data_IF_571402381924
#
_entry.id   IF_571402381924
#
_cell.length_a   1.000
_cell.length_b   1.000
_cell.length_c   1.000
_cell.angle_alpha   90.00
_cell.angle_beta   90.00
_cell.angle_gamma   90.00
#
_symmetry.space_group_name_H-M   'P 1'
#
loop_
_entity.id
_entity.type
_entity.pdbx_description
1 polymer ?
#
# COMPACT_ATOMS: atom_id res chain seq x y z
N UNK A 1 -51.37 3.67 39.27
CA UNK A 1 -52.00 4.45 38.12
C UNK A 1 -51.63 4.56 37.16
N UNK A 2 -51.26 3.68 36.27
CA UNK A 2 -50.93 4.29 34.87
C UNK A 2 -51.36 2.87 33.73
N UNK A 3 -52.09 2.81 33.12
CA UNK A 3 -52.45 1.93 32.35
C UNK A 3 -52.50 2.35 30.44
N UNK A 4 -51.54 1.33 30.33
CA UNK A 4 -51.69 0.69 28.79
C UNK A 4 -51.95 1.41 27.52
N UNK A 5 -51.04 1.44 26.71
CA UNK A 5 -51.54 0.93 25.33
C UNK A 5 -50.45 -0.07 24.42
N UNK A 6 -50.87 -1.33 24.56
CA UNK A 6 -50.30 -1.83 23.48
C UNK A 6 -50.20 -1.88 22.07
N UNK A 7 -49.88 -1.43 20.85
CA UNK A 7 -50.46 -1.49 19.87
C UNK A 7 -49.76 -2.65 18.75
N UNK A 8 -50.05 -3.56 18.44
CA UNK A 8 -49.53 -4.65 17.54
C UNK A 8 -48.77 -4.29 16.71
N UNK A 9 -47.58 -4.74 16.38
CA UNK A 9 -47.20 -4.48 14.52
C UNK A 9 -47.85 -5.46 13.53
N UNK A 10 -47.87 -4.22 12.59
CA UNK A 10 -48.87 -4.89 11.12
C UNK A 10 -47.68 -6.16 10.75
N UNK A 11 -48.05 -7.25 10.60
CA UNK A 11 -47.04 -8.20 9.33
C UNK A 11 -47.94 -7.56 8.30
N UNK A 12 -46.34 -6.75 7.51
CA UNK A 12 -46.54 -6.93 6.29
C UNK A 12 -45.92 -8.04 5.26
N UNK A 13 -46.77 -8.61 4.78
CA UNK A 13 -46.36 -9.23 3.64
C UNK A 13 -45.41 -9.37 2.61
N UNK A 14 -44.28 -10.58 2.06
CA UNK A 14 -43.06 -10.42 1.71
C UNK A 14 -43.35 -9.54 0.21
N UNK A 15 -42.67 -8.83 -0.34
CA UNK A 15 -43.04 -8.28 -1.89
C UNK A 15 -42.38 -9.40 -2.56
N UNK A 16 -42.86 -9.63 -3.99
CA UNK A 16 -41.77 -10.52 -4.80
C UNK A 16 -40.64 -10.04 -5.38
N UNK A 17 -39.46 -10.20 -4.57
CA UNK A 17 -38.41 -9.94 -5.70
C UNK A 17 -37.83 -10.39 -6.92
N UNK A 18 -38.35 -9.92 -7.59
CA UNK A 18 -37.94 -10.08 -9.51
C UNK A 18 -36.19 -10.30 -9.28
N UNK A 19 -35.49 -11.33 -9.68
CA UNK A 19 -33.69 -11.32 -9.48
C UNK A 19 -34.10 -10.92 -11.10
N UNK A 20 -33.86 -9.68 -11.47
CA UNK A 20 -33.03 -9.05 -12.82
C UNK A 20 -31.95 -9.53 -12.59
N UNK A 21 -31.10 -10.41 -13.39
CA UNK A 21 -29.94 -11.10 -13.97
C UNK A 21 -29.32 -10.20 -14.34
N UNK A 22 -28.73 -8.86 -13.86
CA UNK A 22 -27.81 -8.12 -14.35
C UNK A 22 -26.20 -9.11 -14.58
N UNK A 23 -26.39 -9.22 -16.09
CA UNK A 23 -24.97 -9.77 -16.78
C UNK A 23 -23.52 -8.51 -16.09
N UNK A 24 -23.03 -9.26 -15.27
CA UNK A 24 -21.95 -7.96 -14.76
C UNK A 24 -20.71 -8.08 -15.96
N UNK A 25 -20.78 -6.94 -16.59
CA UNK A 25 -19.88 -6.17 -17.50
C UNK A 25 -18.61 -6.28 -16.45
N UNK A 26 -17.75 -7.54 -16.39
CA UNK A 26 -16.16 -7.46 -16.03
C UNK A 26 -15.38 -6.52 -17.19
N UNK A 27 -15.13 -5.28 -16.09
CA UNK A 27 -14.17 -4.46 -16.78
C UNK A 27 -12.76 -4.66 -16.58
N UNK A 28 -12.41 -4.82 -18.18
CA UNK A 28 -11.08 -5.34 -19.24
C UNK A 28 -10.21 -4.19 -18.40
N UNK A 29 -9.17 -4.85 -17.41
CA UNK A 29 -8.23 -3.32 -17.10
C UNK A 29 -7.22 -3.25 -18.42
N UNK A 30 -6.67 -2.11 -18.55
CA UNK A 30 -6.32 -1.72 -20.11
C UNK A 30 -4.79 -2.25 -19.72
N UNK A 31 -4.28 -2.50 -21.04
CA UNK A 31 -2.66 -3.57 -20.71
C UNK A 31 -2.02 -2.72 -21.00
N UNK A 32 -2.22 -1.39 -21.46
CA UNK A 32 -1.43 -0.48 -22.62
C UNK A 32 -0.85 0.51 -21.79
N UNK A 33 -1.11 0.81 -20.53
CA UNK A 33 -0.57 1.40 -19.37
C UNK A 33 0.80 0.86 -18.80
N UNK A 34 0.80 -0.23 -18.72
CA UNK A 34 2.26 -1.54 -18.42
C UNK A 34 3.50 -1.10 -18.70
N UNK A 35 3.81 -1.10 -19.83
CA UNK A 35 4.89 -1.42 -20.98
C UNK A 35 5.97 -0.14 -20.75
N UNK A 36 5.51 0.72 -19.28
CA UNK A 36 6.95 1.49 -18.80
C UNK A 36 7.74 0.80 -17.64
N UNK A 37 7.27 0.59 -16.92
CA UNK A 37 7.00 -0.24 -15.57
C UNK A 37 8.24 -1.25 -15.87
N UNK A 38 9.23 -0.56 -15.19
CA UNK A 38 10.51 -1.94 -14.61
C UNK A 38 10.72 -1.86 -13.16
N UNK A 39 11.15 -2.99 -13.39
CA UNK A 39 11.47 -3.88 -11.84
C UNK A 39 12.52 -3.92 -11.81
N UNK A 40 13.37 -3.44 -10.95
CA UNK A 40 14.97 -3.73 -10.79
C UNK A 40 15.14 -5.12 -9.77
N UNK A 41 15.52 -6.47 -10.93
CA UNK A 41 16.24 -8.05 -10.48
C UNK A 41 17.39 -7.71 -10.11
N UNK A 42 17.35 -7.83 -8.72
CA UNK A 42 18.63 -8.43 -8.40
C UNK A 42 19.16 -9.67 -8.96
N UNK A 43 20.38 -9.77 -9.97
CA UNK A 43 20.76 -10.78 -10.68
C UNK A 43 21.56 -11.98 -10.09
N UNK A 44 20.47 -12.55 -8.70
CA UNK A 44 21.71 -13.61 -8.44
C UNK A 44 20.49 -14.85 -7.89
N UNK A 45 20.47 -16.20 -8.18
CA UNK A 45 19.79 -17.19 -7.87
C UNK A 45 18.69 -17.29 -8.94
N UNK A 46 18.60 -18.59 -9.74
CA UNK A 46 17.60 -19.01 -10.69
C UNK A 46 16.64 -20.06 -9.77
N UNK A 47 16.01 -19.26 -9.45
CA UNK A 47 14.56 -19.72 -9.03
C UNK A 47 13.67 -20.81 -10.39
N UNK A 48 13.70 -21.52 -10.57
CA UNK A 48 13.06 -22.55 -11.54
C UNK A 48 11.49 -22.21 -11.23
N UNK A 49 10.65 -21.66 -11.91
CA UNK A 49 9.47 -21.63 -11.79
C UNK A 49 8.40 -22.82 -12.24
N UNK A 50 7.93 -23.45 -11.62
CA UNK A 50 6.91 -24.73 -12.32
C UNK A 50 5.68 -23.71 -13.20
N UNK A 51 6.13 -23.91 -14.14
CA UNK A 51 5.31 -23.50 -15.26
C UNK A 51 3.71 -23.97 -15.51
N UNK A 52 2.70 -23.14 -14.78
CA UNK A 52 1.23 -23.28 -14.70
C UNK A 52 0.64 -22.01 -14.39
N UNK A 53 1.15 -20.68 -14.24
CA UNK A 53 0.37 -19.42 -13.81
C UNK A 53 0.90 -18.37 -14.66
N UNK A 54 0.22 -18.33 -15.89
CA UNK A 54 0.56 -17.01 -16.75
C UNK A 54 -0.42 -16.15 -16.22
N UNK A 55 0.26 -15.02 -15.30
CA UNK A 55 -0.49 -14.14 -14.79
C UNK A 55 -1.13 -13.10 -15.73
N UNK A 56 -2.16 -13.17 -15.94
CA UNK A 56 -2.50 -12.53 -16.97
C UNK A 56 -2.13 -10.64 -17.19
N UNK A 57 -2.11 -10.28 -17.94
CA UNK A 57 -1.31 -8.84 -18.10
C UNK A 57 -2.76 -7.07 -17.62
N UNK A 58 -3.45 -8.22 -17.60
CA UNK A 58 -4.99 -7.27 -16.45
C UNK A 58 -4.55 -7.70 -14.95
N UNK A 59 -3.67 -8.44 -15.13
CA UNK A 59 -3.68 -8.65 -12.99
C UNK A 59 -2.28 -7.34 -13.01
N UNK A 60 -1.42 -7.52 -14.13
CA UNK A 60 0.04 -6.80 -13.61
C UNK A 60 -0.66 -5.19 -13.73
N UNK A 61 -1.36 -4.79 -14.96
CA UNK A 61 -1.63 -3.67 -15.23
C UNK A 61 -2.47 -3.08 -13.43
N UNK A 62 -3.45 -3.58 -13.07
CA UNK A 62 -4.36 -3.55 -11.74
C UNK A 62 -3.18 -3.37 -10.58
N UNK A 63 -2.22 -4.16 -10.69
CA UNK A 63 -1.40 -4.31 -9.42
C UNK A 63 -0.37 -2.44 -9.66
N UNK A 64 0.17 -2.19 -10.73
CA UNK A 64 0.67 -1.17 -11.11
C UNK A 64 -0.30 -0.11 -10.82
N UNK A 65 -1.40 -0.21 -11.30
CA UNK A 65 -2.67 1.24 -10.72
C UNK A 65 -2.97 1.22 -9.49
N UNK A 66 -2.77 0.45 -8.52
CA UNK A 66 -2.92 0.30 -7.15
C UNK A 66 -1.51 1.20 -6.93
N UNK A 67 -0.89 1.15 -7.10
CA UNK A 67 0.90 1.27 -6.86
C UNK A 67 1.21 2.78 -7.01
N UNK A 68 0.78 3.19 -8.37
CA UNK A 68 0.64 4.17 -8.91
C UNK A 68 -0.05 5.50 -8.31
N UNK A 69 -1.61 4.94 -8.04
CA UNK A 69 -2.93 5.67 -7.52
C UNK A 69 -2.16 5.82 -5.80
N UNK A 70 -1.60 4.63 -5.16
CA UNK A 70 -1.58 4.94 -3.70
C UNK A 70 0.01 6.07 -4.04
N UNK A 71 0.83 5.96 -4.28
CA UNK A 71 1.61 7.06 -4.52
C UNK A 71 1.31 8.29 -4.79
N UNK A 72 0.61 8.96 -5.63
CA UNK A 72 0.00 9.77 -6.12
C UNK A 72 -1.00 10.35 -5.18
N UNK A 73 -1.71 9.52 -4.28
CA UNK A 73 -2.54 10.26 -3.48
C UNK A 73 -1.51 10.30 -1.95
N UNK A 74 -0.56 10.00 -2.02
CA UNK A 74 0.73 10.40 -0.61
C UNK A 74 0.18 9.28 0.41
N UNK A 75 -0.69 8.22 0.24
CA UNK A 75 -0.60 6.97 1.05
C UNK A 75 0.62 6.66 1.88
N UNK A 76 0.90 6.22 3.07
CA UNK A 76 1.76 5.48 3.57
C UNK A 76 1.70 4.12 3.82
N UNK A 77 0.69 3.67 3.85
CA UNK A 77 0.21 2.27 3.74
C UNK A 77 -1.06 1.84 2.73
N UNK A 78 -0.56 0.62 1.62
CA UNK A 78 -1.80 -0.09 0.93
C UNK A 78 -2.23 -1.18 1.86
N UNK A 79 -3.52 -1.70 1.84
CA UNK A 79 -4.18 -2.73 2.17
C UNK A 79 -4.75 -3.75 1.67
N UNK A 80 -4.83 -4.64 0.87
CA UNK A 80 -5.21 -5.45 0.33
C UNK A 80 -6.23 -6.95 1.02
N UNK A 81 -7.07 -6.76 1.37
CA UNK A 81 -7.70 -7.72 2.32
C UNK A 81 -9.03 -8.32 2.12
N UNK A 82 -9.40 -10.00 2.25
CA UNK A 82 -10.50 -10.40 1.93
C UNK A 82 -11.25 -10.55 2.58
N UNK A 83 -12.33 -10.28 3.00
CA UNK A 83 -13.31 -10.52 4.04
C UNK A 83 -14.57 -11.65 3.57
N UNK A 84 -15.19 -11.90 3.73
CA UNK A 84 -16.44 -13.18 4.24
C UNK A 84 -17.14 -12.74 2.51
N UNK A 85 -17.46 -11.29 2.31
CA UNK A 85 -18.19 -11.21 1.32
C UNK A 85 -17.57 -9.97 0.41
N UNK A 86 -16.61 -9.76 0.66
CA UNK A 86 -15.90 -8.85 -0.35
C UNK A 86 -14.45 -8.87 -0.53
N UNK A 87 -13.85 -8.74 -1.39
CA UNK A 87 -12.05 -8.01 -1.11
C UNK A 87 -11.73 -6.70 -1.47
N UNK A 88 -10.96 -6.06 -0.93
CA UNK A 88 -11.10 -4.69 -0.41
C UNK A 88 -9.75 -4.12 -0.80
N UNK A 89 -9.07 -2.70 -1.33
CA UNK A 89 -8.15 -2.43 -1.84
C UNK A 89 -8.80 -1.18 -0.79
N UNK A 90 -7.56 -0.98 0.23
CA UNK A 90 -7.87 0.46 1.82
C UNK A 90 -6.56 1.02 1.26
N UNK A 91 -6.34 2.35 1.12
CA UNK A 91 -4.80 3.37 1.26
C UNK A 91 -5.16 4.06 2.38
N UNK A 92 -3.89 4.20 3.37
CA UNK A 92 -3.90 5.00 4.72
C UNK A 92 -3.35 6.26 4.11
N UNK A 93 -4.36 7.41 4.37
CA UNK A 93 -4.19 8.80 3.88
C UNK A 93 -4.30 9.87 5.04
N UNK A 94 -2.81 10.13 5.96
CA UNK A 94 -2.72 10.96 7.13
C UNK A 94 -3.38 10.29 8.47
N UNK A 95 -2.93 8.87 8.21
CA UNK A 95 -3.27 8.21 9.74
C UNK A 95 -5.04 7.16 9.35
N UNK A 96 -5.61 7.51 8.55
CA UNK A 96 -6.53 6.99 7.97
C UNK A 96 -7.05 6.17 7.05
N UNK A 97 -7.31 5.03 7.30
CA UNK A 97 -7.58 3.91 6.26
C UNK A 97 -9.25 4.12 5.26
N UNK A 98 -8.96 4.32 4.05
CA UNK A 98 -9.52 4.65 3.10
C UNK A 98 -10.25 3.63 1.85
N UNK A 99 -11.11 3.21 1.85
CA UNK A 99 -11.43 1.82 1.14
C UNK A 99 -11.69 2.65 -0.53
N UNK A 100 -10.40 2.11 -1.66
CA UNK A 100 -10.83 2.27 -2.75
C UNK A 100 -11.86 1.67 -3.61
N UNK A 101 -13.03 1.73 -3.88
CA UNK A 101 -14.22 1.35 -4.03
C UNK A 101 -14.25 0.51 -5.80
N UNK A 102 -13.01 1.53 -6.87
CA UNK A 102 -12.92 1.39 -8.26
C UNK A 102 -11.79 -0.10 -7.91
N UNK A 103 -11.07 -0.66 -7.38
CA UNK A 103 -10.50 -1.73 -7.57
C UNK A 103 -11.14 -2.84 -6.84
N UNK A 104 -12.49 -3.04 -6.33
CA UNK A 104 -13.30 -3.91 -5.34
C UNK A 104 -13.75 -5.02 -6.67
N UNK A 105 -14.31 -4.40 -7.56
CA UNK A 105 -15.01 -5.62 -8.76
C UNK A 105 -14.06 -6.77 -9.32
N UNK A 106 -12.79 -6.14 -9.77
CA UNK A 106 -11.62 -6.83 -9.99
C UNK A 106 -10.71 -7.74 -8.83
N UNK A 107 -10.59 -6.79 -8.11
CA UNK A 107 -10.35 -7.51 -7.08
C UNK A 107 -10.57 -9.04 -6.38
N UNK A 108 -12.29 -9.48 -6.38
CA UNK A 108 -13.16 -9.68 -5.62
C UNK A 108 -12.83 -11.11 -6.81
N UNK A 109 -12.87 -11.02 -8.67
CA UNK A 109 -12.62 -11.96 -9.52
C UNK A 109 -11.39 -12.35 -9.50
N UNK A 110 -10.25 -11.67 -9.08
CA UNK A 110 -8.62 -12.34 -9.25
C UNK A 110 -7.94 -11.84 -8.34
N UNK A 111 -8.36 -12.15 -7.00
CA UNK A 111 -7.81 -12.12 -5.70
C UNK A 111 -6.33 -12.76 -5.31
N UNK A 112 -6.92 -14.54 -5.77
CA UNK A 112 -5.13 -15.04 -5.46
C UNK A 112 -4.21 -14.96 -6.65
N UNK A 113 -4.63 -14.17 -8.00
CA UNK A 113 -3.61 -13.74 -8.93
C UNK A 113 -3.02 -12.66 -8.38
N UNK A 114 -3.75 -11.65 -7.74
CA UNK A 114 -3.09 -10.59 -6.94
C UNK A 114 -2.52 -10.57 -6.26
N UNK A 115 -2.38 -11.65 -5.61
CA UNK A 115 -1.45 -11.75 -4.08
C UNK A 115 -0.46 -12.70 -5.07
N UNK A 116 -0.47 -13.63 -6.15
CA UNK A 116 0.66 -14.46 -6.48
C UNK A 116 1.77 -12.98 -7.01
N UNK A 117 1.13 -11.97 -7.81
CA UNK A 117 1.65 -11.04 -8.89
C UNK A 117 2.51 -10.15 -7.66
N UNK A 118 2.10 -9.65 -6.40
CA UNK A 118 2.96 -9.30 -5.22
C UNK A 118 4.02 -10.36 -4.84
N UNK A 119 3.83 -11.55 -4.50
CA UNK A 119 4.96 -12.35 -4.06
C UNK A 119 5.79 -12.28 -5.04
N UNK A 120 5.49 -12.45 -6.31
CA UNK A 120 6.42 -12.84 -7.09
C UNK A 120 7.51 -11.17 -7.74
N UNK A 121 7.11 -10.31 -7.71
CA UNK A 121 7.31 -8.78 -7.51
C UNK A 121 8.15 -8.70 -6.48
N UNK A 122 7.63 -9.33 -5.03
CA UNK A 122 8.83 -9.34 -3.88
C UNK A 122 9.61 -10.64 -3.61
N UNK A 123 9.78 -11.69 -4.24
CA UNK A 123 10.73 -12.66 -4.52
C UNK A 123 9.98 -13.53 -3.60
N UNK A 124 8.84 -13.45 -2.86
CA UNK A 124 8.23 -14.24 -2.00
C UNK A 124 8.39 -15.89 -2.24
N UNK A 125 7.68 -17.09 -1.68
CA UNK A 125 7.62 -17.87 -1.92
C UNK A 125 6.06 -18.23 -2.18
N UNK A 126 5.48 -18.57 -3.53
CA UNK A 126 4.58 -18.52 -4.15
C UNK A 126 3.67 -19.51 -3.55
N UNK A 127 4.10 -20.59 -3.56
CA UNK A 127 3.49 -22.29 -2.61
C UNK A 127 3.11 -22.37 -1.79
N UNK A 128 3.86 -21.33 -0.66
CA UNK A 128 3.41 -20.92 0.48
C UNK A 128 2.80 -20.08 0.95
N UNK A 129 1.30 -20.21 1.77
CA UNK A 129 0.34 -20.09 1.99
C UNK A 129 -0.30 -20.04 3.81
N UNK A 130 0.65 -20.61 4.50
CA UNK A 130 0.13 -20.65 6.09
C UNK A 130 1.16 -20.10 6.92
N UNK A 131 2.55 -19.07 6.32
CA UNK A 131 3.24 -18.75 7.65
C UNK A 131 3.63 -17.21 6.48
N UNK A 132 3.41 -16.54 7.77
CA UNK A 132 3.51 -14.96 7.32
C UNK A 132 4.97 -15.04 6.53
N UNK A 133 5.32 -13.79 5.49
CA UNK A 133 6.31 -13.81 4.77
C UNK A 133 6.41 -12.29 4.73
N UNK A 134 7.48 -11.72 4.68
CA UNK A 134 7.96 -10.28 4.27
C UNK A 134 8.62 -10.01 3.20
N UNK A 135 9.18 -8.91 2.62
CA UNK A 135 9.76 -8.95 1.22
C UNK A 135 9.74 -7.17 0.93
N UNK A 136 10.33 -7.07 -0.05
CA UNK A 136 10.29 -5.57 -0.78
C UNK A 136 10.37 -5.67 -1.89
N UNK A 137 9.56 -4.64 -2.54
CA UNK A 137 9.27 -3.76 -4.09
C UNK A 137 10.34 -2.78 -4.21
N UNK A 138 10.71 -2.68 -4.90
CA UNK A 138 11.73 -1.43 -6.19
C UNK A 138 10.58 -1.25 -7.05
N UNK A 139 9.71 -0.52 -6.98
CA UNK A 139 8.79 -0.02 -7.82
C UNK A 139 9.22 1.15 -8.49
N UNK A 140 9.67 1.44 -9.94
CA UNK A 140 9.90 2.54 -10.68
C UNK A 140 8.59 2.69 -11.77
N UNK A 141 8.68 3.41 -11.91
CA UNK A 141 7.55 4.06 -13.02
C UNK A 141 7.59 5.37 -13.91
N UNK A 142 8.85 5.31 -15.67
CA UNK A 142 9.15 6.26 -15.67
C UNK A 142 8.18 7.26 -16.28
N UNK A 143 7.10 6.90 -17.16
CA UNK A 143 6.13 7.89 -17.22
C UNK A 143 5.29 8.53 -16.36
N UNK A 144 5.17 8.41 -15.11
CA UNK A 144 4.82 8.34 -13.87
C UNK A 144 5.62 9.25 -13.50
N UNK A 145 7.05 9.27 -13.36
CA UNK A 145 7.45 10.09 -12.39
C UNK A 145 8.08 9.54 -10.75
N UNK A 146 7.65 7.96 -10.88
CA UNK A 146 7.85 7.61 -9.60
C UNK A 146 9.05 6.84 -9.03
N UNK A 147 9.25 6.51 -8.36
CA UNK A 147 10.52 5.66 -7.54
C UNK A 147 10.21 5.57 -6.10
N UNK A 148 10.21 4.44 -5.89
CA UNK A 148 9.43 4.20 -4.66
C UNK A 148 9.89 2.66 -4.15
N UNK A 149 10.29 2.53 -2.28
CA UNK A 149 10.53 1.14 -2.23
C UNK A 149 9.50 0.95 -1.49
N UNK A 150 8.86 -0.27 -1.38
CA UNK A 150 7.99 -0.65 -0.81
C UNK A 150 7.76 -2.24 0.15
N UNK A 151 7.63 -1.85 1.47
CA UNK A 151 7.91 -2.97 2.19
C UNK A 151 6.40 -3.80 1.87
N UNK A 152 6.57 -5.04 1.83
CA UNK A 152 5.60 -6.32 1.96
C UNK A 152 5.14 -7.15 3.00
N UNK A 153 4.36 -7.18 3.27
CA UNK A 153 4.01 -8.34 4.47
C UNK A 153 2.81 -8.92 4.09
N UNK A 154 3.16 -10.18 3.96
CA UNK A 154 1.83 -11.05 3.55
C UNK A 154 1.70 -11.95 5.09
N UNK A 155 0.27 -11.84 5.58
CA UNK A 155 -0.23 -12.67 6.84
C UNK A 155 -1.05 -13.40 6.18
N UNK A 156 -1.37 -14.79 6.45
CA UNK A 156 -2.21 -16.10 6.35
C UNK A 156 -3.43 -15.65 7.23
N UNK A 157 -4.78 -15.49 6.35
CA UNK A 157 -5.97 -15.51 7.16
C UNK A 157 -7.09 -16.51 6.84
N UNK A 158 -7.61 -16.96 7.55
CA UNK A 158 -8.81 -18.04 7.11
C UNK A 158 -9.47 -17.29 5.42
N UNK A 159 -9.39 -16.17 5.09
CA UNK A 159 -10.01 -16.19 3.95
C UNK A 159 -9.24 -16.22 2.49
N UNK A 160 -7.61 -16.26 2.66
CA UNK A 160 -7.10 -16.23 1.67
C UNK A 160 -5.88 -15.41 2.59
N UNK A 161 -4.40 -14.69 1.62
CA UNK A 161 -3.74 -14.43 2.38
C UNK A 161 -3.87 -12.87 2.50
N UNK A 162 -3.74 -11.78 3.58
CA UNK A 162 -3.82 -10.76 3.33
C UNK A 162 -2.64 -9.99 2.72
N UNK A 163 -2.53 -8.75 2.26
CA UNK A 163 -1.04 -7.94 2.08
C UNK A 163 -1.63 -6.89 2.65
N UNK A 164 -0.41 -6.02 3.20
CA UNK A 164 -0.33 -4.73 3.29
C UNK A 164 1.59 -4.41 3.04
N UNK A 165 0.95 -3.42 2.04
CA UNK A 165 2.62 -2.57 1.71
C UNK A 165 2.80 -1.64 2.37
N UNK A 166 3.96 -1.04 2.88
CA UNK A 166 4.27 0.09 3.10
C UNK A 166 5.28 1.06 2.42
N UNK A 167 4.56 2.00 1.81
CA UNK A 167 5.37 2.98 0.90
C UNK A 167 6.47 4.03 1.06
N UNK A 168 7.79 3.48 1.04
CA UNK A 168 8.71 3.83 1.33
C UNK A 168 9.13 5.18 0.35
N UNK A 169 8.98 6.56 0.15
CA UNK A 169 8.99 7.46 -0.54
C UNK A 169 10.84 7.90 -0.48
N UNK A 170 11.37 7.97 -1.69
CA UNK A 170 12.92 9.02 -1.75
C UNK A 170 12.53 9.88 -1.69
N UNK A 171 11.60 10.88 -2.28
CA UNK A 171 11.59 12.20 -2.45
C UNK A 171 11.11 12.69 -0.77
N UNK A 172 10.82 12.43 0.46
CA UNK A 172 10.28 12.92 1.62
C UNK A 172 11.91 12.99 2.37
N UNK A 173 13.31 12.50 1.84
CA UNK A 173 14.09 12.36 2.61
C UNK A 173 15.29 13.84 1.98
N UNK A 174 14.93 14.16 1.26
CA UNK A 174 16.12 15.72 0.57
C UNK A 174 15.23 16.71 1.28
N UNK A 175 15.24 17.17 2.21
CA UNK A 175 14.08 18.75 2.55
C UNK A 175 15.59 19.01 3.24
N UNK A 176 16.20 20.50 2.62
CA UNK A 176 16.66 21.63 3.29
C UNK A 176 16.45 22.13 4.48
N UNK A 177 17.68 21.55 5.59
CA UNK A 177 17.61 21.72 6.74
C UNK A 177 16.69 23.25 7.28
N UNK A 178 16.25 24.41 6.40
CA UNK A 178 15.89 25.54 6.43
C UNK A 178 14.46 25.41 6.51
N UNK A 179 14.26 24.57 5.42
CA UNK A 179 12.97 24.03 5.56
C UNK A 179 12.12 23.33 6.83
N UNK A 180 12.94 22.49 7.42
CA UNK A 180 12.25 21.86 8.60
C UNK A 180 12.06 23.13 9.73
N UNK A 181 11.65 24.24 10.10
CA UNK A 181 10.96 24.85 10.45
C UNK A 181 11.57 25.27 12.12
N UNK A 182 12.76 25.15 12.23
CA UNK A 182 13.99 25.72 13.28
C UNK A 182 13.66 26.91 13.23
N UNK A 183 13.24 27.82 14.97
CA UNK A 183 13.70 28.58 14.74
C UNK A 183 15.43 29.32 14.65
N UNK A 184 15.55 30.56 14.26
CA UNK A 184 16.34 31.20 14.12
C UNK A 184 18.69 30.72 14.58
N UNK A 185 17.80 30.39 16.48
CA UNK A 185 18.74 30.90 17.29
C UNK A 185 18.98 29.20 17.46
N UNK A 186 18.13 28.05 17.46
CA UNK A 186 17.91 26.99 17.40
C UNK A 186 18.59 26.25 16.66
N UNK A 187 18.62 26.54 15.02
CA UNK A 187 19.22 26.55 13.86
C UNK A 187 20.19 26.77 14.07
N UNK A 188 20.79 27.55 14.04
CA UNK A 188 22.08 27.92 14.46
C UNK A 188 22.83 27.29 15.91
N UNK A 189 22.40 27.15 16.89
CA UNK A 189 22.99 26.11 17.54
C UNK A 189 23.07 24.40 16.63
N UNK A 190 22.19 24.19 16.55
CA UNK A 190 22.27 22.62 15.55
C UNK A 190 23.17 22.82 14.39
N UNK A 191 23.42 23.31 13.60
CA UNK A 191 24.35 23.41 13.17
C UNK A 191 25.97 23.65 13.74
N UNK A 192 26.01 24.74 14.31
CA UNK A 192 27.57 24.56 14.64
C UNK A 192 28.00 23.06 15.50
N UNK A 193 26.61 22.00 15.98
CA UNK A 193 26.59 21.42 16.89
C UNK A 193 27.20 19.80 15.71
N UNK A 194 26.50 19.89 14.65
CA UNK A 194 26.47 19.01 13.51
C UNK A 194 27.86 18.64 12.78
N UNK A 195 28.81 20.01 12.71
CA UNK A 195 29.78 20.37 12.23
C UNK A 195 30.98 19.93 13.32
N UNK A 196 30.50 19.91 14.77
CA UNK A 196 31.76 19.37 15.45
C UNK A 196 32.25 18.03 14.90
N UNK A 197 33.64 18.22 15.48
CA UNK A 197 34.33 16.95 14.81
C UNK A 197 34.30 15.41 15.58
N UNK A 198 33.46 15.77 16.91
CA UNK A 198 33.16 14.70 17.92
C UNK A 198 31.94 14.92 18.87
N UNK A 199 30.86 13.83 19.36
CA UNK A 199 29.81 14.70 20.01
C UNK A 199 28.54 13.78 19.84
N UNK A 200 27.77 13.60 20.76
CA UNK A 200 26.56 12.84 20.65
C UNK A 200 25.27 13.79 20.40
N UNK A 201 24.67 13.76 19.33
CA UNK A 201 23.11 14.47 18.93
C UNK A 201 21.55 13.27 19.39
N UNK A 202 20.99 13.67 19.74
CA UNK A 202 19.42 12.89 20.54
C UNK A 202 18.30 13.43 19.57
N UNK A 203 17.82 12.62 18.67
CA UNK A 203 16.87 13.28 17.75
C UNK A 203 15.25 12.24 18.55
N UNK A 204 14.87 12.68 19.35
CA UNK A 204 13.62 11.96 19.95
C UNK A 204 12.47 12.28 19.50
N UNK A 205 11.40 11.57 19.78
CA UNK A 205 10.00 11.73 19.52
C UNK A 205 9.18 10.56 19.18
N UNK A 206 7.95 10.59 19.12
CA UNK A 206 6.71 9.42 18.61
C UNK A 206 6.86 9.42 17.07
N UNK A 207 6.31 8.09 16.49
CA UNK A 207 6.50 7.95 14.64
C UNK A 207 5.66 9.08 14.00
N UNK A 208 6.20 9.56 13.29
CA UNK A 208 5.90 10.33 12.36
C UNK A 208 6.56 12.29 12.93
N UNK A 209 6.89 12.09 13.63
CA UNK A 209 7.54 13.25 14.33
C UNK A 209 8.64 14.21 13.10
N UNK A 210 8.83 13.47 12.32
CA UNK A 210 9.72 14.56 11.49
C UNK A 210 11.57 13.61 12.34
N UNK A 211 11.78 12.72 13.04
CA UNK A 211 12.99 12.43 13.45
C UNK A 211 13.65 11.81 12.00
N UNK A 212 13.31 11.15 11.34
CA UNK A 212 13.92 10.39 10.28
C UNK A 212 14.22 11.73 9.23
N UNK A 213 13.30 12.86 9.19
CA UNK A 213 13.99 13.89 7.81
C UNK A 213 14.87 14.53 8.88
N UNK A 214 15.03 15.18 10.12
CA UNK A 214 15.86 15.62 10.17
C UNK A 214 17.21 15.26 10.23
N UNK A 215 17.46 14.08 10.73
CA UNK A 215 18.23 13.31 10.32
C UNK A 215 19.47 12.90 9.20
N UNK A 216 18.59 12.87 8.20
CA UNK A 216 18.63 12.72 6.77
C UNK A 216 19.27 14.25 6.37
N UNK A 217 18.18 15.60 6.71
CA UNK A 217 18.82 16.86 6.14
C UNK A 217 19.89 17.19 6.88
N UNK A 218 20.29 16.83 8.14
CA UNK A 218 21.60 16.80 8.99
C UNK A 218 22.63 16.39 8.29
N UNK A 219 22.62 15.40 7.72
CA UNK A 219 23.24 14.06 7.32
C UNK A 219 23.61 15.34 5.52
N UNK A 220 22.79 15.96 5.25
CA UNK A 220 23.35 16.66 4.13
C UNK A 220 23.81 17.16 3.82
N UNK A 221 24.01 17.75 5.01
CA UNK A 221 24.44 19.38 5.34
C UNK A 221 25.96 19.02 5.76
N UNK A 222 26.27 17.59 6.47
CA UNK A 222 27.89 17.52 6.59
C UNK A 222 28.84 16.94 5.34
N UNK A 223 27.68 16.19 4.30
CA UNK A 223 28.34 15.30 3.40
C UNK A 223 28.48 16.23 2.18
#
# INVERSE_FOLDING_TARGET
>A
IWSGFASKPATAKPADIKETKKKKKTRKWDSEKSSDTQYKRDENEGFELEEDEEISSDVEAFVDDILIKSFHSGSSDVHIERFRDLAQVRFREDGVLTVQNEFTEFLESNYPAVITRLKIMSELNIAEHRLPQDGAISFISEGENIDVDIRLSILPNVRGERCVMRLLRKDSINIDMKKLGFPPREFKLFMDNIQSPQGLILVTGPTGSGKTTTLYSALSEIN
#
